data_IF_482835490485
#
_entry.id   IF_482835490485
#
_cell.length_a   1.000
_cell.length_b   1.000
_cell.length_c   1.000
_cell.angle_alpha   90.00
_cell.angle_beta   90.00
_cell.angle_gamma   90.00
#
_symmetry.space_group_name_H-M   'P 1'
#
loop_
_entity.id
_entity.type
_entity.pdbx_description
1 polymer ?
2 non-polymer ?
3 water ?
#
# COMPACT_ATOMS: atom_id res chain seq x y z
N UNK A 6 26.12 14.78 -7.50
CA UNK A 6 25.47 13.49 -7.39
C UNK A 6 23.96 13.65 -7.43
N UNK A 7 23.32 13.11 -8.46
CA UNK A 7 21.87 13.15 -8.49
C UNK A 7 21.33 12.01 -7.66
N UNK A 8 20.07 12.14 -7.25
CA UNK A 8 19.46 11.24 -6.29
C UNK A 8 18.75 10.09 -7.01
N UNK A 9 18.18 9.15 -6.24
CA UNK A 9 17.38 8.11 -6.89
C UNK A 9 16.06 8.64 -7.41
N UNK A 10 15.34 7.81 -8.14
CA UNK A 10 13.95 8.07 -8.47
C UNK A 10 13.16 8.11 -7.18
N UNK A 11 13.37 7.11 -6.34
CA UNK A 11 12.82 7.13 -5.00
C UNK A 11 13.57 6.20 -4.07
N UNK A 12 13.47 6.52 -2.79
CA UNK A 12 13.98 5.69 -1.72
C UNK A 12 12.88 4.79 -1.23
N UNK A 13 13.25 3.63 -0.70
CA UNK A 13 12.26 2.78 -0.06
C UNK A 13 12.83 1.47 0.41
N UNK A 14 11.96 0.65 0.99
CA UNK A 14 12.28 -0.71 1.43
C UNK A 14 11.95 -1.72 0.34
N UNK A 15 12.96 -2.32 -0.25
CA UNK A 15 12.73 -3.28 -1.33
C UNK A 15 12.72 -4.71 -0.79
N UNK A 16 11.55 -5.35 -0.91
CA UNK A 16 11.34 -6.67 -0.36
C UNK A 16 12.27 -7.67 -1.01
N UNK A 17 12.72 -8.65 -0.24
CA UNK A 17 13.50 -9.77 -0.78
C UNK A 17 12.67 -10.56 -1.78
N UNK A 18 13.34 -11.43 -2.53
CA UNK A 18 12.66 -12.30 -3.49
C UNK A 18 11.60 -13.14 -2.79
N UNK A 19 12.00 -13.75 -1.69
CA UNK A 19 11.09 -14.60 -0.92
C UNK A 19 9.91 -13.79 -0.39
N UNK A 20 10.19 -12.66 0.27
CA UNK A 20 9.12 -11.83 0.81
C UNK A 20 8.20 -11.30 -0.28
N UNK A 21 8.78 -10.78 -1.36
CA UNK A 21 8.00 -10.27 -2.49
C UNK A 21 7.04 -11.34 -3.02
N UNK A 22 7.59 -12.52 -3.30
CA UNK A 22 6.80 -13.62 -3.83
C UNK A 22 5.67 -14.00 -2.88
N UNK A 23 5.96 -14.01 -1.59
CA UNK A 23 4.95 -14.40 -0.60
C UNK A 23 3.83 -13.37 -0.53
N UNK A 24 4.20 -12.10 -0.48
CA UNK A 24 3.22 -11.02 -0.42
C UNK A 24 2.45 -10.96 -1.72
N UNK A 25 3.15 -11.11 -2.84
CA UNK A 25 2.49 -11.08 -4.14
C UNK A 25 1.42 -12.18 -4.18
N UNK A 26 1.78 -13.39 -3.75
CA UNK A 26 0.85 -14.51 -3.74
C UNK A 26 -0.35 -14.24 -2.85
N UNK A 27 -0.12 -13.65 -1.68
CA UNK A 27 -1.19 -13.34 -0.75
C UNK A 27 -2.16 -12.33 -1.37
N UNK A 28 -1.60 -11.32 -2.02
CA UNK A 28 -2.41 -10.32 -2.71
C UNK A 28 -3.27 -10.91 -3.82
N UNK A 29 -2.68 -11.76 -4.65
CA UNK A 29 -3.43 -12.42 -5.72
C UNK A 29 -4.56 -13.28 -5.14
N UNK A 30 -4.27 -13.99 -4.06
CA UNK A 30 -5.28 -14.84 -3.42
C UNK A 30 -6.42 -13.97 -2.87
N UNK A 31 -6.06 -12.84 -2.29
CA UNK A 31 -7.06 -11.91 -1.76
C UNK A 31 -8.00 -11.38 -2.84
N UNK A 32 -7.44 -10.92 -3.96
CA UNK A 32 -8.26 -10.43 -5.06
C UNK A 32 -9.21 -11.50 -5.55
N UNK A 33 -8.73 -12.74 -5.61
CA UNK A 33 -9.54 -13.86 -6.05
C UNK A 33 -10.70 -14.10 -5.10
N UNK A 34 -10.38 -14.18 -3.81
CA UNK A 34 -11.39 -14.43 -2.78
C UNK A 34 -12.42 -13.31 -2.73
N UNK A 35 -11.93 -12.08 -2.79
CA UNK A 35 -12.78 -10.92 -2.70
C UNK A 35 -13.76 -10.86 -3.89
N UNK A 36 -13.25 -11.17 -5.07
CA UNK A 36 -14.07 -11.18 -6.26
C UNK A 36 -15.14 -12.25 -6.25
N UNK A 37 -14.91 -13.33 -5.51
CA UNK A 37 -15.87 -14.41 -5.42
C UNK A 37 -16.86 -14.24 -4.27
N UNK A 38 -16.62 -13.24 -3.44
CA UNK A 38 -17.41 -13.04 -2.24
C UNK A 38 -18.72 -12.30 -2.54
N UNK A 39 -19.81 -12.76 -1.93
CA UNK A 39 -21.14 -12.20 -2.19
C UNK A 39 -21.25 -10.75 -1.75
N UNK A 40 -20.62 -10.39 -0.64
CA UNK A 40 -20.64 -9.01 -0.18
C UNK A 40 -20.08 -8.09 -1.25
N UNK A 41 -19.13 -8.59 -2.04
CA UNK A 41 -18.52 -7.80 -3.10
C UNK A 41 -19.37 -7.79 -4.37
N UNK A 42 -19.92 -8.94 -4.72
CA UNK A 42 -20.71 -9.07 -5.94
C UNK A 42 -21.94 -8.16 -5.92
N UNK A 43 -22.54 -8.01 -4.73
CA UNK A 43 -23.72 -7.17 -4.57
C UNK A 43 -23.35 -5.69 -4.75
N UNK A 44 -22.12 -5.36 -4.38
CA UNK A 44 -21.66 -3.97 -4.38
C UNK A 44 -20.86 -3.62 -5.62
N UNK A 45 -21.06 -4.35 -6.71
CA UNK A 45 -20.26 -4.16 -7.91
C UNK A 45 -20.56 -2.82 -8.58
N UNK A 46 -21.76 -2.31 -8.37
CA UNK A 46 -22.19 -1.08 -9.02
C UNK A 46 -21.49 0.15 -8.42
N UNK A 47 -21.03 0.02 -7.18
CA UNK A 47 -20.24 1.08 -6.55
C UNK A 47 -18.75 0.94 -6.86
N UNK A 48 -18.41 -0.02 -7.73
CA UNK A 48 -17.01 -0.33 -8.04
C UNK A 48 -16.67 -0.03 -9.50
N UNK A 49 -17.59 -0.37 -10.40
CA UNK A 49 -17.46 -0.04 -11.82
C UNK A 49 -18.77 0.50 -12.39
N UNK A 50 -18.67 1.16 -13.54
CA UNK A 50 -19.84 1.69 -14.25
C UNK A 50 -20.27 0.76 -15.38
N UNK A 51 -19.54 -0.34 -15.55
CA UNK A 51 -19.73 -1.22 -16.69
C UNK A 51 -20.53 -2.48 -16.40
N UNK A 52 -21.51 -2.74 -17.26
CA UNK A 52 -22.31 -3.97 -17.20
C UNK A 52 -22.43 -4.58 -18.59
N UNK A 56 -22.91 -10.66 -14.76
CA UNK A 56 -21.61 -11.33 -14.74
C UNK A 56 -20.76 -10.80 -13.58
N UNK A 57 -19.59 -11.39 -13.40
CA UNK A 57 -18.70 -11.03 -12.29
C UNK A 57 -17.32 -10.62 -12.79
N UNK A 58 -16.58 -9.93 -11.92
CA UNK A 58 -15.33 -9.29 -12.29
C UNK A 58 -14.13 -9.97 -11.64
N UNK A 59 -13.23 -10.49 -12.47
CA UNK A 59 -11.95 -11.00 -11.99
C UNK A 59 -11.01 -9.85 -11.67
N UNK A 60 -10.83 -9.58 -10.37
CA UNK A 60 -10.08 -8.42 -9.92
C UNK A 60 -8.60 -8.50 -10.29
N UNK A 61 -8.10 -9.70 -10.48
CA UNK A 61 -6.71 -9.87 -10.88
C UNK A 61 -6.48 -9.23 -12.26
N UNK A 62 -7.47 -9.35 -13.15
CA UNK A 62 -7.41 -8.70 -14.44
C UNK A 62 -7.77 -7.23 -14.29
N UNK A 63 -8.66 -6.93 -13.35
CA UNK A 63 -9.06 -5.55 -13.11
C UNK A 63 -7.84 -4.73 -12.69
N UNK A 64 -7.03 -5.26 -11.77
CA UNK A 64 -5.78 -4.61 -11.38
C UNK A 64 -4.65 -5.15 -12.27
N UNK A 65 -4.75 -4.85 -13.56
CA UNK A 65 -3.84 -5.38 -14.56
C UNK A 65 -2.42 -4.82 -14.49
N UNK A 66 -2.30 -3.54 -14.16
CA UNK A 66 -1.00 -2.92 -13.97
C UNK A 66 -0.47 -3.30 -12.59
N UNK A 67 0.53 -4.19 -12.57
CA UNK A 67 1.12 -4.65 -11.31
C UNK A 67 2.62 -4.40 -11.36
N UNK A 68 3.25 -4.15 -10.20
CA UNK A 68 4.70 -3.97 -10.20
C UNK A 68 5.41 -5.23 -10.68
N UNK A 69 6.43 -5.09 -11.54
CA UNK A 69 7.18 -6.26 -11.97
C UNK A 69 8.36 -6.53 -11.03
N UNK A 70 8.67 -7.80 -10.79
CA UNK A 70 9.81 -8.14 -9.96
C UNK A 70 9.52 -7.96 -8.47
N UNK A 71 10.40 -7.24 -7.78
CA UNK A 71 10.33 -7.15 -6.32
C UNK A 71 9.44 -6.01 -5.85
N UNK A 72 8.57 -6.33 -4.90
CA UNK A 72 7.68 -5.35 -4.30
C UNK A 72 8.46 -4.42 -3.38
N UNK A 73 7.89 -3.25 -3.11
CA UNK A 73 8.59 -2.26 -2.29
C UNK A 73 7.64 -1.33 -1.56
N UNK A 74 8.15 -0.77 -0.46
CA UNK A 74 7.45 0.26 0.30
C UNK A 74 8.25 1.53 0.17
N UNK A 75 7.71 2.48 -0.58
CA UNK A 75 8.38 3.73 -0.88
C UNK A 75 8.43 4.64 0.34
N UNK A 76 9.58 5.28 0.58
CA UNK A 76 9.63 6.32 1.61
C UNK A 76 9.49 7.71 0.98
N UNK A 77 10.48 8.13 0.21
CA UNK A 77 10.47 9.46 -0.41
C UNK A 77 10.66 9.36 -1.91
N UNK A 78 9.68 9.85 -2.67
CA UNK A 78 9.82 9.98 -4.12
C UNK A 78 10.68 11.18 -4.41
N UNK A 79 11.81 10.98 -5.09
CA UNK A 79 12.79 12.06 -5.29
C UNK A 79 12.88 12.58 -6.72
N UNK A 80 12.58 11.72 -7.68
CA UNK A 80 12.69 12.06 -9.09
C UNK A 80 14.05 12.70 -9.37
N UNK A 81 15.09 12.02 -8.89
CA UNK A 81 16.48 12.38 -9.16
C UNK A 81 16.85 13.74 -8.57
N UNK A 82 16.02 14.25 -7.68
CA UNK A 82 16.26 15.54 -7.04
C UNK A 82 15.26 16.62 -7.42
N UNK A 83 14.36 16.29 -8.33
CA UNK A 83 13.41 17.28 -8.85
C UNK A 83 12.20 17.45 -7.94
N UNK A 84 11.89 16.42 -7.18
CA UNK A 84 10.79 16.48 -6.21
C UNK A 84 11.20 17.38 -5.05
N UNK A 85 10.28 18.22 -4.59
CA UNK A 85 10.57 19.08 -3.44
C UNK A 85 10.93 18.22 -2.23
N UNK A 86 11.92 18.66 -1.44
CA UNK A 86 12.29 17.98 -0.23
C UNK A 86 13.20 16.78 -0.46
N UNK A 87 13.44 16.46 -1.72
CA UNK A 87 14.25 15.31 -2.07
C UNK A 87 15.66 15.44 -1.53
N UNK A 88 16.28 16.59 -1.80
CA UNK A 88 17.65 16.82 -1.37
C UNK A 88 17.75 16.79 0.15
N UNK A 89 16.75 17.37 0.80
CA UNK A 89 16.73 17.46 2.24
C UNK A 89 16.59 16.07 2.86
N UNK A 90 15.78 15.23 2.24
CA UNK A 90 15.54 13.89 2.75
C UNK A 90 16.81 13.06 2.66
N UNK A 91 17.42 13.10 1.47
CA UNK A 91 18.56 12.26 1.17
C UNK A 91 19.79 12.59 2.00
N UNK A 92 19.86 13.81 2.53
CA UNK A 92 21.05 14.26 3.23
C UNK A 92 20.99 13.93 4.73
N UNK A 93 19.83 13.45 5.20
CA UNK A 93 19.69 13.06 6.60
C UNK A 93 20.67 11.94 6.94
N UNK A 94 21.17 11.97 8.17
CA UNK A 94 22.08 10.93 8.63
C UNK A 94 21.43 9.56 8.67
N UNK A 95 20.16 9.50 9.10
CA UNK A 95 19.52 8.21 9.28
C UNK A 95 19.26 7.54 7.93
N UNK A 96 19.05 8.35 6.89
CA UNK A 96 18.90 7.82 5.54
C UNK A 96 20.23 7.22 5.08
N UNK A 97 21.30 8.02 5.13
CA UNK A 97 22.62 7.56 4.78
C UNK A 97 23.05 6.34 5.59
N UNK A 98 22.74 6.37 6.89
CA UNK A 98 23.15 5.28 7.77
C UNK A 98 22.36 4.01 7.49
N UNK A 99 21.06 4.17 7.20
CA UNK A 99 20.18 3.03 6.95
C UNK A 99 20.26 2.48 5.52
N UNK A 100 21.00 3.15 4.65
CA UNK A 100 21.07 2.78 3.24
C UNK A 100 21.75 1.42 3.08
N UNK A 101 21.00 0.46 2.53
CA UNK A 101 21.50 -0.89 2.32
C UNK A 101 21.23 -1.82 3.49
N UNK A 102 20.61 -1.31 4.54
CA UNK A 102 20.36 -2.10 5.75
C UNK A 102 19.05 -2.86 5.63
N UNK A 103 18.99 -4.03 6.24
CA UNK A 103 17.81 -4.87 6.19
C UNK A 103 16.83 -4.48 7.28
N UNK A 104 15.55 -4.58 6.96
CA UNK A 104 14.47 -4.25 7.87
C UNK A 104 13.39 -5.31 7.76
N UNK A 105 12.53 -5.35 8.77
CA UNK A 105 11.30 -6.12 8.71
C UNK A 105 10.10 -5.18 8.73
N UNK A 106 9.24 -5.29 7.71
CA UNK A 106 8.04 -4.49 7.62
C UNK A 106 6.85 -5.33 8.04
N UNK A 107 5.98 -4.73 8.84
CA UNK A 107 4.78 -5.37 9.31
C UNK A 107 3.59 -4.99 8.42
N UNK A 108 3.01 -5.99 7.77
CA UNK A 108 1.80 -5.81 6.97
C UNK A 108 0.57 -6.07 7.83
N UNK A 109 -0.29 -5.07 8.02
CA UNK A 109 -1.46 -5.24 8.88
C UNK A 109 -2.72 -5.60 8.13
N UNK A 110 -2.82 -5.17 6.87
CA UNK A 110 -4.03 -5.38 6.08
C UNK A 110 -3.78 -5.33 4.59
N UNK A 111 -4.66 -5.97 3.84
CA UNK A 111 -4.74 -5.79 2.40
C UNK A 111 -5.98 -4.98 2.09
N UNK A 112 -5.89 -4.13 1.07
CA UNK A 112 -7.01 -3.25 0.70
C UNK A 112 -7.18 -3.13 -0.80
N UNK A 113 -8.41 -2.84 -1.19
CA UNK A 113 -8.78 -2.71 -2.59
C UNK A 113 -9.75 -1.54 -2.74
N UNK A 114 -9.54 -0.76 -3.81
CA UNK A 114 -10.47 0.29 -4.22
C UNK A 114 -10.66 0.19 -5.74
N UNK A 115 -11.59 0.97 -6.31
CA UNK A 115 -11.74 0.97 -7.77
C UNK A 115 -10.46 1.37 -8.50
N UNK A 116 -9.54 2.02 -7.80
CA UNK A 116 -8.29 2.46 -8.39
C UNK A 116 -7.11 1.51 -8.11
N UNK A 117 -6.94 1.10 -6.85
CA UNK A 117 -5.74 0.38 -6.45
C UNK A 117 -5.99 -0.81 -5.52
N UNK A 118 -5.05 -1.75 -5.58
CA UNK A 118 -4.94 -2.83 -4.61
C UNK A 118 -3.58 -2.73 -3.95
N UNK A 119 -3.52 -2.94 -2.64
CA UNK A 119 -2.27 -2.78 -1.92
C UNK A 119 -2.26 -3.40 -0.54
N UNK A 120 -1.10 -3.32 0.10
CA UNK A 120 -0.93 -3.83 1.45
C UNK A 120 -0.54 -2.69 2.38
N UNK A 121 -1.18 -2.65 3.54
CA UNK A 121 -0.89 -1.63 4.53
C UNK A 121 0.35 -2.00 5.36
N UNK A 122 1.30 -1.07 5.39
CA UNK A 122 2.52 -1.22 6.20
C UNK A 122 2.44 -0.40 7.48
N UNK A 123 2.65 -1.05 8.62
CA UNK A 123 2.74 -0.33 9.90
C UNK A 123 4.20 -0.24 10.31
N UNK A 124 4.77 0.94 10.16
CA UNK A 124 6.18 1.15 10.43
C UNK A 124 6.48 1.16 11.92
N UNK A 125 7.63 0.58 12.29
CA UNK A 125 8.17 0.71 13.64
C UNK A 125 8.69 2.13 13.83
N UNK A 126 8.96 2.48 15.09
CA UNK A 126 9.50 3.79 15.40
C UNK A 126 10.83 4.01 14.70
N UNK A 127 11.64 2.96 14.63
CA UNK A 127 12.93 3.04 13.95
C UNK A 127 12.73 3.37 12.47
N UNK A 128 11.84 2.62 11.82
CA UNK A 128 11.55 2.81 10.41
C UNK A 128 10.88 4.16 10.15
N UNK A 129 10.10 4.65 11.12
CA UNK A 129 9.42 5.93 10.96
C UNK A 129 10.42 7.09 10.82
N UNK A 130 11.63 6.89 11.33
CA UNK A 130 12.67 7.90 11.18
C UNK A 130 13.10 8.04 9.73
N UNK A 131 12.78 7.03 8.93
CA UNK A 131 13.07 7.07 7.50
C UNK A 131 11.89 7.62 6.69
N UNK A 132 10.80 7.93 7.38
CA UNK A 132 9.62 8.44 6.70
C UNK A 132 9.79 9.94 6.51
N UNK A 133 9.55 10.45 5.29
CA UNK A 133 9.80 11.88 5.09
C UNK A 133 8.79 12.76 5.82
N UNK A 134 9.25 13.89 6.33
CA UNK A 134 8.37 14.92 6.88
C UNK A 134 8.48 16.16 5.99
N UNK A 135 7.65 16.20 4.95
CA UNK A 135 7.76 17.23 3.92
C UNK A 135 6.94 18.47 4.25
N UNK A 136 7.12 19.52 3.45
CA UNK A 136 6.47 20.80 3.72
C UNK A 136 4.98 20.77 3.35
N UNK A 137 4.66 20.24 2.18
CA UNK A 137 3.27 20.14 1.74
C UNK A 137 2.76 18.71 1.88
N UNK A 138 1.64 18.56 2.56
CA UNK A 138 1.04 17.25 2.80
C UNK A 138 -0.27 17.10 2.04
N UNK A 139 -0.65 15.86 1.72
CA UNK A 139 -2.03 15.65 1.29
C UNK A 139 -2.95 15.78 2.50
N UNK A 140 -4.04 16.53 2.39
CA UNK A 140 -4.90 16.77 3.54
C UNK A 140 -5.64 15.52 3.99
N UNK A 141 -5.49 14.44 3.22
CA UNK A 141 -6.11 13.16 3.57
C UNK A 141 -5.37 12.50 4.74
N UNK A 142 -4.17 13.00 5.04
CA UNK A 142 -3.37 12.45 6.13
C UNK A 142 -3.60 13.20 7.43
N UNK A 143 -4.46 14.21 7.41
CA UNK A 143 -4.69 15.03 8.59
C UNK A 143 -5.33 14.20 9.71
N UNK A 144 -4.84 14.41 10.93
CA UNK A 144 -5.39 13.73 12.10
C UNK A 144 -4.98 12.27 12.21
N UNK A 145 -4.19 11.79 11.25
CA UNK A 145 -3.68 10.43 11.27
C UNK A 145 -2.20 10.43 11.63
N UNK A 146 -1.73 9.36 12.31
CA UNK A 146 -0.32 9.32 12.72
C UNK A 146 0.63 9.34 11.53
N UNK A 147 1.84 9.91 11.70
CA UNK A 147 2.82 9.88 10.62
C UNK A 147 3.11 8.47 10.16
N UNK A 148 3.25 8.31 8.85
CA UNK A 148 3.58 7.02 8.28
C UNK A 148 2.36 6.19 7.96
N UNK A 149 1.17 6.75 8.19
CA UNK A 149 -0.06 6.05 7.87
C UNK A 149 -0.12 5.68 6.39
N UNK A 150 0.49 6.51 5.55
CA UNK A 150 0.45 6.32 4.10
C UNK A 150 1.30 5.12 3.65
N UNK A 151 2.13 4.61 4.55
CA UNK A 151 3.05 3.51 4.22
C UNK A 151 2.32 2.28 3.67
N UNK A 152 2.73 1.84 2.48
CA UNK A 152 2.04 0.76 1.79
C UNK A 152 2.92 0.06 0.78
N UNK A 153 2.48 -1.14 0.39
CA UNK A 153 3.05 -1.84 -0.75
C UNK A 153 1.97 -1.95 -1.81
N UNK A 154 2.26 -1.42 -2.99
CA UNK A 154 1.32 -1.44 -4.11
C UNK A 154 1.36 -2.80 -4.79
N UNK A 155 0.17 -3.38 -4.99
CA UNK A 155 0.03 -4.70 -5.59
C UNK A 155 -0.57 -4.63 -6.97
N UNK A 156 -1.33 -3.58 -7.26
CA UNK A 156 -1.98 -3.45 -8.54
C UNK A 156 -2.73 -2.14 -8.73
N UNK A 157 -2.90 -1.77 -9.99
CA UNK A 157 -3.56 -0.52 -10.37
C UNK A 157 -4.51 -0.76 -11.53
N UNK A 158 -5.64 -0.03 -11.55
CA UNK A 158 -6.52 -0.04 -12.70
C UNK A 158 -5.84 0.72 -13.83
N UNK A 159 -6.29 0.47 -15.06
CA UNK A 159 -5.56 0.88 -16.26
C UNK A 159 -5.16 2.36 -16.31
N UNK A 160 -6.12 3.26 -16.05
CA UNK A 160 -5.85 4.68 -16.21
C UNK A 160 -5.45 5.34 -14.88
N UNK A 161 -5.10 4.52 -13.90
CA UNK A 161 -4.68 5.02 -12.58
C UNK A 161 -3.20 5.41 -12.64
N UNK A 162 -2.85 6.47 -11.90
CA UNK A 162 -1.49 6.99 -11.91
C UNK A 162 -0.80 6.66 -10.59
N UNK A 163 0.54 6.79 -10.55
CA UNK A 163 1.29 6.40 -9.34
C UNK A 163 0.94 7.30 -8.16
N UNK A 164 1.32 6.86 -6.96
CA UNK A 164 1.04 7.58 -5.71
C UNK A 164 -0.45 7.52 -5.35
N UNK A 165 -1.26 6.88 -6.18
CA UNK A 165 -2.69 6.78 -5.89
C UNK A 165 -2.95 5.84 -4.72
N UNK A 166 -2.17 4.75 -4.66
CA UNK A 166 -2.35 3.74 -3.63
C UNK A 166 -2.15 4.33 -2.23
N UNK A 167 -1.14 5.18 -2.08
CA UNK A 167 -0.94 5.89 -0.84
C UNK A 167 -2.16 6.73 -0.47
N UNK A 168 -2.74 7.42 -1.44
CA UNK A 168 -3.91 8.25 -1.20
C UNK A 168 -5.14 7.40 -0.85
N UNK A 169 -5.32 6.31 -1.58
CA UNK A 169 -6.44 5.41 -1.32
C UNK A 169 -6.37 4.85 0.10
N UNK A 170 -5.17 4.48 0.54
CA UNK A 170 -4.99 3.97 1.88
C UNK A 170 -5.38 5.00 2.95
N UNK A 171 -4.90 6.23 2.81
CA UNK A 171 -5.23 7.28 3.77
C UNK A 171 -6.72 7.51 3.83
N UNK A 172 -7.39 7.42 2.69
CA UNK A 172 -8.82 7.63 2.65
C UNK A 172 -9.51 6.52 3.42
N UNK A 173 -9.01 5.30 3.27
CA UNK A 173 -9.56 4.17 4.01
C UNK A 173 -9.31 4.30 5.52
N UNK A 174 -8.11 4.74 5.90
CA UNK A 174 -7.76 4.82 7.32
C UNK A 174 -8.52 5.95 8.02
N UNK A 175 -8.79 7.04 7.31
CA UNK A 175 -9.57 8.12 7.89
C UNK A 175 -11.07 7.80 7.83
N UNK A 176 -11.40 6.57 7.41
CA UNK A 176 -12.74 6.01 7.59
C UNK A 176 -12.77 5.10 8.82
N UNK A 177 -11.68 4.38 9.04
CA UNK A 177 -11.56 3.46 10.16
C UNK A 177 -11.42 4.20 11.50
N UNK A 178 -10.72 5.34 11.51
CA UNK A 178 -10.58 6.08 12.75
C UNK A 178 -11.93 6.63 13.17
N UNK A 179 -12.66 7.21 12.22
CA UNK A 179 -13.97 7.77 12.47
C UNK A 179 -15.06 6.76 12.16
N UNK A 180 -15.41 5.94 13.14
CA UNK A 180 -16.46 4.96 12.98
C UNK A 180 -16.00 3.52 13.17
N UNK A 181 -14.71 3.26 12.96
CA UNK A 181 -14.17 1.89 13.00
C UNK A 181 -15.04 1.01 12.13
N UNK A 182 -15.16 1.41 10.87
CA UNK A 182 -16.38 1.15 10.13
C UNK A 182 -16.49 -0.19 9.48
N UNK A 183 -17.16 -1.06 10.22
CA UNK A 183 -17.63 -2.32 9.70
C UNK A 183 -17.60 -3.34 10.79
N UNK A 184 -18.62 -4.19 10.81
CA UNK A 184 -18.47 -5.50 11.38
C UNK A 184 -18.14 -6.36 10.18
N UNK A 185 -17.34 -7.39 10.38
CA UNK A 185 -16.91 -8.25 9.28
C UNK A 185 -18.09 -8.69 8.41
N UNK A 186 -18.14 -8.18 7.18
CA UNK A 186 -19.18 -8.58 6.25
C UNK A 186 -18.91 -9.98 5.75
N UNK A 187 -17.68 -10.44 5.96
CA UNK A 187 -17.28 -11.79 5.66
C UNK A 187 -16.07 -12.17 6.48
N UNK A 188 -15.84 -13.48 6.63
CA UNK A 188 -14.70 -13.99 7.38
C UNK A 188 -13.80 -14.81 6.46
N UNK A 189 -12.79 -14.16 5.88
CA UNK A 189 -11.81 -14.83 5.05
C UNK A 189 -10.78 -15.54 5.93
N UNK A 190 -10.05 -16.51 5.36
CA UNK A 190 -9.18 -17.34 6.21
C UNK A 190 -7.96 -16.62 6.79
N UNK A 191 -7.60 -15.47 6.22
CA UNK A 191 -6.48 -14.70 6.73
C UNK A 191 -6.91 -13.61 7.69
N UNK A 192 -8.21 -13.34 7.72
CA UNK A 192 -8.74 -12.29 8.57
C UNK A 192 -10.16 -11.94 8.21
N UNK A 193 -10.66 -10.88 8.83
CA UNK A 193 -12.04 -10.46 8.59
C UNK A 193 -12.09 -9.35 7.53
N UNK A 194 -13.18 -9.34 6.78
CA UNK A 194 -13.35 -8.48 5.62
C UNK A 194 -14.27 -7.30 5.92
N UNK A 195 -13.81 -6.09 5.63
CA UNK A 195 -14.61 -4.88 5.82
C UNK A 195 -14.99 -4.27 4.49
N UNK A 196 -16.20 -3.71 4.45
CA UNK A 196 -16.67 -2.95 3.30
C UNK A 196 -16.92 -1.51 3.74
N UNK A 197 -16.03 -0.60 3.33
CA UNK A 197 -16.17 0.79 3.73
C UNK A 197 -16.98 1.59 2.72
N UNK A 198 -17.69 0.88 1.84
CA UNK A 198 -18.52 1.52 0.85
C UNK A 198 -17.70 2.13 -0.27
N UNK A 199 -18.39 2.51 -1.34
CA UNK A 199 -17.77 3.18 -2.48
C UNK A 199 -16.63 2.34 -3.06
N UNK A 200 -16.81 1.03 -3.03
CA UNK A 200 -15.83 0.13 -3.63
C UNK A 200 -14.57 -0.03 -2.81
N UNK A 201 -14.57 0.49 -1.59
CA UNK A 201 -13.42 0.35 -0.72
C UNK A 201 -13.55 -0.88 0.16
N UNK A 202 -12.57 -1.77 0.05
CA UNK A 202 -12.57 -3.01 0.80
C UNK A 202 -11.27 -3.16 1.56
N UNK A 203 -11.36 -3.79 2.73
CA UNK A 203 -10.20 -4.00 3.56
C UNK A 203 -10.25 -5.36 4.23
N UNK A 204 -9.21 -6.15 3.98
CA UNK A 204 -8.99 -7.38 4.70
C UNK A 204 -8.05 -7.06 5.87
N UNK A 205 -8.61 -7.07 7.07
CA UNK A 205 -7.82 -6.88 8.28
C UNK A 205 -7.26 -8.23 8.74
N UNK A 206 -5.94 -8.39 8.64
CA UNK A 206 -5.34 -9.69 8.92
C UNK A 206 -5.42 -10.02 10.39
N UNK A 207 -6.03 -11.16 10.71
CA UNK A 207 -5.97 -11.71 12.06
C UNK A 207 -4.52 -11.80 12.48
N UNK A 208 -3.68 -12.00 11.47
CA UNK A 208 -2.28 -12.33 11.65
C UNK A 208 -1.38 -11.36 10.85
N UNK A 209 -0.68 -10.47 11.55
CA UNK A 209 0.28 -9.56 10.93
C UNK A 209 1.34 -10.32 10.11
N UNK A 210 1.47 -9.95 8.85
CA UNK A 210 2.47 -10.56 7.98
C UNK A 210 3.77 -9.76 8.06
N UNK A 211 4.88 -10.48 8.27
CA UNK A 211 6.19 -9.85 8.37
C UNK A 211 6.96 -10.07 7.07
N UNK A 212 7.45 -9.00 6.47
CA UNK A 212 8.26 -9.12 5.25
C UNK A 212 9.63 -8.49 5.45
N UNK A 213 10.65 -9.15 4.91
CA UNK A 213 12.02 -8.66 4.96
C UNK A 213 12.28 -7.78 3.74
N UNK A 214 12.97 -6.66 3.96
CA UNK A 214 13.25 -5.71 2.89
C UNK A 214 14.56 -4.99 3.15
N UNK A 215 15.11 -4.38 2.09
CA UNK A 215 16.34 -3.60 2.16
C UNK A 215 16.04 -2.14 1.85
N UNK A 216 16.44 -1.24 2.72
CA UNK A 216 16.33 0.18 2.45
C UNK A 216 17.42 0.58 1.46
N UNK A 217 17.02 1.12 0.32
CA UNK A 217 17.97 1.55 -0.70
C UNK A 217 17.24 2.48 -1.66
N UNK A 218 17.94 2.85 -2.75
CA UNK A 218 17.40 3.77 -3.72
C UNK A 218 17.25 3.12 -5.09
N UNK A 219 16.14 3.42 -5.77
CA UNK A 219 15.89 2.94 -7.13
C UNK A 219 16.18 4.06 -8.12
N UNK A 220 16.91 3.74 -9.20
CA UNK A 220 17.46 4.75 -10.11
C UNK A 220 16.91 4.67 -11.52
N UNK A 221 15.90 3.84 -11.72
CA UNK A 221 15.30 3.70 -13.03
C UNK A 221 16.29 3.09 -14.00
X LIG B 1 2.83 4.12 -5.41
X LIG B 1 1.77 4.51 -4.40
X LIG B 1 3.32 2.68 -5.16
X LIG B 1 2.26 4.22 -6.79
X LIG B 1 6.63 5.05 -10.66
X LIG B 1 6.24 3.72 -11.20
X LIG B 1 5.74 6.08 -11.23
X LIG B 1 8.08 5.36 -11.05
X LIG B 1 6.49 5.04 -9.05
X LIG B 1 7.26 4.12 -8.32
X LIG B 1 6.98 4.30 -6.84
X LIG B 1 7.15 5.86 -6.46
X LIG B 1 5.75 3.95 -6.54
X LIG B 1 5.74 3.13 -5.29
X LIG B 1 4.96 5.24 -6.33
X LIG B 1 4.11 5.12 -5.27
X LIG B 1 6.01 6.33 -6.03
X LIG B 1 5.70 7.54 -6.75
X LIG B 1 5.64 8.03 -8.03
X LIG B 1 5.28 9.34 -7.96
X LIG B 1 5.11 9.66 -6.65
X LIG B 1 4.75 10.85 -6.04
X LIG B 1 4.40 12.17 -6.44
X LIG B 1 4.65 10.94 -4.71
X LIG B 1 4.92 9.84 -3.94
X LIG B 1 5.27 8.65 -4.53
X LIG B 1 5.38 8.56 -5.89
X LIG B 1 8.17 4.27 -8.49
X LIG B 1 7.02 3.23 -8.58
X LIG B 1 7.60 3.78 -6.33
X LIG B 1 5.38 3.47 -7.24
X LIG B 1 5.55 2.25 -5.49
X LIG B 1 4.45 5.48 -7.17
X LIG B 1 6.06 6.51 -5.01
X LIG B 1 5.83 7.53 -8.86
X LIG B 1 5.00 12.88 -6.30
X LIG B 1 3.56 12.34 -6.83
X LIG B 1 4.85 9.90 -2.95
#
# INVERSE_FOLDING_TARGET
GGLEKDFLPLYFGWFLTKKSSETLRKAGQVFLEELGNHKAFKKELRHFISGDEPKEKLELVSYFGKRPPGVLHCTTKFCDYGKAAGAEEYAQQEVVKRSYGKAFKLSISALFVTPKTAGAQVVLTDQELQLWPSDLDKPSASEGLPPGSRAHVTLGCAADVQPAQTGLDLLDILQQVKGGSQGEAVGELPRGKLYSLGKGRWMLSLTKKMEVKAIFTGYYG
A2P P1 O1P O2P O3P P2 O4P O5P O6P O5' C5' C4' O4' C3' O3' C2' O2' C1' N9 C8 N7 C5 C6 N6 N1 C2 N3 C4 H5'1 H5'2 H4' H3' HO3' H2' H1' H8 HN61 HN62 H2
#
